data_IF_984944371011
#
_entry.id   IF_984944371011
#
_cell.length_a   1.000
_cell.length_b   1.000
_cell.length_c   1.000
_cell.angle_alpha   90.00
_cell.angle_beta   90.00
_cell.angle_gamma   90.00
#
_symmetry.space_group_name_H-M   'P 1'
#
loop_
_entity.id
_entity.type
_entity.pdbx_description
1 polymer ?
#
# COMPACT_ATOMS: atom_id res chain seq x y z
N UNK A 1 -22.55 -9.63 12.03
CA UNK A 1 -21.70 -8.26 11.21
C UNK A 1 -20.61 -9.11 10.41
N UNK A 2 -20.76 -8.24 9.13
CA UNK A 2 -19.75 -8.95 8.04
C UNK A 2 -18.63 -8.26 8.52
N UNK A 3 -17.31 -9.35 7.95
CA UNK A 3 -16.04 -8.96 8.14
C UNK A 3 -15.48 -8.11 6.73
N UNK A 4 -14.61 -7.41 7.16
CA UNK A 4 -14.17 -6.28 6.12
C UNK A 4 -13.13 -7.25 4.89
N UNK A 5 -13.16 -7.64 3.63
CA UNK A 5 -12.02 -8.22 3.30
C UNK A 5 -11.11 -7.87 2.10
N UNK A 6 -11.77 -6.63 1.75
CA UNK A 6 -11.05 -5.60 0.73
C UNK A 6 -11.38 -4.43 0.98
N UNK A 7 -9.90 -3.95 1.10
CA UNK A 7 -9.95 -2.46 1.29
C UNK A 7 -9.40 -0.92 -0.28
N UNK A 8 -10.10 -0.23 -0.13
CA UNK A 8 -9.23 0.73 -1.15
C UNK A 8 -8.88 2.23 -0.66
N UNK A 9 -7.74 2.39 -0.83
CA UNK A 9 -6.76 3.32 -0.77
C UNK A 9 -6.96 4.85 -1.07
N UNK A 10 -7.25 5.42 -1.09
CA UNK A 10 -7.59 6.65 -2.41
C UNK A 10 -6.71 7.45 -1.61
N UNK A 11 -5.42 7.80 -2.51
CA UNK A 11 -4.18 8.80 -2.36
C UNK A 11 -3.45 7.64 -2.31
N UNK A 12 -1.95 7.96 -3.48
CA UNK A 12 -1.12 6.90 -3.36
C UNK A 12 0.18 7.82 -2.85
N UNK A 13 0.42 8.58 -2.17
CA UNK A 13 1.52 9.34 -1.88
C UNK A 13 2.13 8.78 -0.36
N UNK A 14 2.65 8.82 0.63
CA UNK A 14 3.88 8.41 1.86
C UNK A 14 2.74 7.65 2.67
N UNK A 15 1.86 8.42 3.36
CA UNK A 15 0.69 7.34 4.01
C UNK A 15 0.17 6.52 3.70
N UNK A 16 -0.61 7.00 2.62
CA UNK A 16 -1.63 6.05 1.50
C UNK A 16 -1.06 4.70 1.26
N UNK A 17 0.72 4.81 0.90
CA UNK A 17 1.65 3.64 0.65
C UNK A 17 2.11 2.59 1.94
N UNK A 18 2.12 3.62 2.62
CA UNK A 18 2.52 2.82 4.33
C UNK A 18 0.53 2.28 4.68
N UNK A 19 0.04 2.80 4.20
CA UNK A 19 -1.34 2.20 4.91
C UNK A 19 -1.54 0.79 4.23
N UNK A 20 -1.35 1.24 2.83
CA UNK A 20 -2.09 0.10 1.79
C UNK A 20 -0.33 -1.21 2.20
N UNK A 21 0.86 -1.13 2.34
CA UNK A 21 1.69 -2.23 2.85
C UNK A 21 0.81 -2.36 4.09
N UNK A 22 0.50 -1.97 5.16
CA UNK A 22 0.34 -2.58 6.35
C UNK A 22 -1.05 -3.44 6.26
N UNK A 23 -1.68 -3.22 5.61
CA UNK A 23 -3.22 -3.57 5.15
C UNK A 23 -2.67 -4.67 4.28
N UNK A 24 -2.31 -5.37 3.73
CA UNK A 24 -1.48 -6.09 2.42
C UNK A 24 -1.04 -6.88 3.22
N UNK A 25 -0.41 -6.56 4.43
CA UNK A 25 0.62 -7.17 5.57
C UNK A 25 -0.25 -8.51 6.32
N UNK A 26 -0.99 -7.84 6.60
CA UNK A 26 -2.85 -7.94 7.43
C UNK A 26 -3.75 -9.00 6.79
N UNK A 27 -3.11 -9.36 5.35
CA UNK A 27 -3.91 -10.25 4.89
C UNK A 27 -5.23 -9.95 3.96
N UNK A 28 -5.29 -8.51 4.31
CA UNK A 28 -6.72 -7.99 2.95
C UNK A 28 -6.16 -7.76 2.25
N UNK A 29 -7.26 -7.63 0.91
CA UNK A 29 -7.21 -7.71 -0.14
C UNK A 29 -7.21 -6.19 -0.86
N UNK A 30 -6.20 -5.69 -1.02
CA UNK A 30 -5.95 -3.99 -1.05
C UNK A 30 -5.91 -3.25 -2.69
N UNK A 31 -6.24 -2.12 -3.17
CA UNK A 31 -6.68 -2.02 -4.23
C UNK A 31 -6.12 -0.51 -3.81
N UNK A 32 -5.48 0.13 -4.75
CA UNK A 32 -4.61 1.30 -4.51
C UNK A 32 -5.14 2.23 -5.63
N UNK A 33 -5.92 3.61 -5.51
CA UNK A 33 -6.35 4.85 -6.28
C UNK A 33 -5.75 5.77 -5.93
N UNK A 34 -5.19 6.74 -7.44
CA UNK A 34 -5.04 7.52 -7.57
C UNK A 34 -5.48 8.40 -9.27
N UNK A 35 -5.24 9.62 -8.74
CA UNK A 35 -5.68 10.21 -9.91
C UNK A 35 -5.35 9.94 -11.70
N UNK A 36 -4.08 9.98 -11.40
CA UNK A 36 -3.43 9.25 -12.36
C UNK A 36 -2.32 7.83 -12.44
N UNK A 37 -2.39 7.79 -13.25
CA UNK A 37 -1.40 5.87 -12.99
C UNK A 37 -0.01 6.19 -12.32
N UNK A 38 1.05 7.43 -12.91
CA UNK A 38 1.86 7.62 -12.50
C UNK A 38 2.41 7.69 -10.97
N UNK A 39 0.91 8.56 -10.07
CA UNK A 39 0.83 8.44 -9.06
C UNK A 39 0.56 7.29 -8.21
N UNK A 40 0.00 5.99 -8.63
CA UNK A 40 -0.15 5.00 -7.95
C UNK A 40 1.25 4.27 -8.35
N UNK A 41 1.87 4.25 -9.58
CA UNK A 41 3.13 3.64 -9.74
C UNK A 41 4.29 4.18 -8.38
N UNK A 42 4.23 5.55 -7.85
CA UNK A 42 5.05 5.75 -7.49
C UNK A 42 4.44 4.93 -5.98
N UNK A 43 3.14 5.19 -5.61
CA UNK A 43 2.99 4.83 -4.33
C UNK A 43 3.77 2.73 -4.14
N UNK A 44 3.43 2.90 -5.14
CA UNK A 44 4.19 0.87 -5.36
C UNK A 44 5.72 1.14 -4.81
N UNK A 45 6.16 1.78 -6.00
CA UNK A 45 7.72 1.94 -5.30
C UNK A 45 8.18 2.70 -4.15
N UNK A 46 7.57 3.04 -3.47
CA UNK A 46 7.02 3.16 -1.77
C UNK A 46 7.34 2.45 -1.08
N UNK A 47 6.15 1.34 -1.23
CA UNK A 47 5.73 0.43 -0.53
C UNK A 47 7.60 -0.54 -1.27
N UNK A 48 7.50 -0.83 -2.10
CA UNK A 48 8.54 -1.87 -2.90
C UNK A 48 10.13 -1.06 -1.99
N UNK A 49 10.20 -0.35 -1.91
CA UNK A 49 11.75 0.84 -0.64
C UNK A 49 11.58 0.28 0.52
N UNK A 50 10.38 0.73 0.87
CA UNK A 50 10.26 0.38 2.49
C UNK A 50 10.19 -1.51 2.94
N UNK A 51 9.64 -2.14 1.83
CA UNK A 51 10.04 -3.88 2.24
C UNK A 51 11.20 -4.03 1.86
N UNK A 52 12.17 -3.17 0.75
CA UNK A 52 13.34 -3.59 0.59
C UNK A 52 14.13 -3.40 1.63
N UNK A 53 14.34 -1.80 2.39
CA UNK A 53 15.21 -1.61 3.78
C UNK A 53 14.38 -2.78 5.01
N UNK A 54 13.39 -2.56 5.56
CA UNK A 54 13.25 -3.24 6.52
C UNK A 54 13.47 -5.17 6.00
N UNK A 55 13.71 -5.84 5.01
CA UNK A 55 14.94 -7.34 4.69
C UNK A 55 15.99 -6.53 5.43
N UNK A 56 16.47 -5.47 4.30
CA UNK A 56 18.00 -5.38 5.21
C UNK A 56 18.49 -4.96 6.39
N UNK A 57 17.39 -4.44 7.22
CA UNK A 57 17.64 -4.08 8.61
C UNK A 57 17.47 -5.39 9.25
N UNK A 58 17.54 -6.64 9.15
CA UNK A 58 17.31 -8.07 9.49
C UNK A 58 18.73 -8.77 9.87
#
# INVERSE_FOLDING_TARGET
MRTVERIAIIGAGNMGSGIAQKSAQEHFEVQMVDREQQWVDRGQQIISDFLAEAVERR
#
